data_IF_969623800671
#
_entry.id   IF_969623800671
#
_cell.length_a   1.000
_cell.length_b   1.000
_cell.length_c   1.000
_cell.angle_alpha   90.00
_cell.angle_beta   90.00
_cell.angle_gamma   90.00
#
_symmetry.space_group_name_H-M   'P 1'
#
loop_
_entity.id
_entity.type
_entity.pdbx_description
1 polymer ?
#
# COMPACT_ATOMS: atom_id res chain seq x y z
N UNK A 1 30.03 -22.02 -35.74
CA UNK A 1 28.98 -22.87 -35.14
C UNK A 1 27.72 -22.72 -35.19
N UNK A 2 26.68 -24.04 -34.99
CA UNK A 2 25.52 -24.27 -35.19
C UNK A 2 24.68 -23.20 -34.68
N UNK A 3 23.48 -22.67 -35.26
CA UNK A 3 22.60 -21.96 -34.53
C UNK A 3 21.73 -22.81 -33.24
N UNK A 4 22.06 -23.75 -33.34
CA UNK A 4 21.35 -24.33 -32.09
C UNK A 4 22.51 -24.21 -30.57
N UNK A 5 23.94 -24.21 -31.13
CA UNK A 5 24.78 -24.38 -30.49
C UNK A 5 24.48 -22.60 -29.71
N UNK A 6 24.66 -21.68 -30.51
CA UNK A 6 24.41 -19.88 -30.11
C UNK A 6 22.35 -19.87 -29.51
N UNK A 7 21.69 -20.32 -29.99
CA UNK A 7 20.66 -20.60 -29.03
C UNK A 7 20.66 -21.35 -27.97
N UNK A 8 21.73 -22.35 -27.16
CA UNK A 8 21.83 -22.66 -25.93
C UNK A 8 22.54 -21.92 -25.25
N UNK A 9 23.60 -21.54 -25.67
CA UNK A 9 24.38 -20.13 -25.00
C UNK A 9 23.55 -19.31 -24.53
N UNK A 10 23.07 -18.35 -25.59
CA UNK A 10 21.89 -17.71 -25.51
C UNK A 10 20.66 -17.67 -23.90
N UNK A 11 20.26 -18.95 -23.90
CA UNK A 11 19.68 -19.48 -22.78
C UNK A 11 19.78 -20.46 -21.83
N UNK A 12 21.06 -19.95 -21.52
CA UNK A 12 22.41 -20.40 -20.37
C UNK A 12 22.04 -22.20 -19.97
N UNK A 13 22.07 -22.81 -21.08
CA UNK A 13 22.00 -24.11 -21.51
C UNK A 13 23.33 -24.56 -20.42
N UNK A 14 23.29 -25.64 -19.45
CA UNK A 14 24.68 -26.58 -18.90
C UNK A 14 25.09 -27.08 -19.75
N UNK A 15 24.79 -27.63 -20.52
CA UNK A 15 25.60 -28.83 -21.58
C UNK A 15 26.55 -28.21 -22.31
N UNK A 16 26.61 -26.48 -22.23
CA UNK A 16 27.77 -25.91 -23.73
C UNK A 16 29.04 -25.86 -22.66
N UNK A 17 29.91 -25.72 -23.45
CA UNK A 17 30.89 -25.61 -22.14
C UNK A 17 31.49 -24.42 -22.79
N UNK A 18 31.99 -23.89 -21.54
CA UNK A 18 32.40 -22.21 -20.96
C UNK A 18 33.71 -22.10 -22.24
N UNK A 19 34.14 -22.73 -23.10
CA UNK A 19 35.10 -22.00 -24.49
C UNK A 19 33.78 -21.96 -25.40
N UNK A 20 32.84 -22.43 -25.16
CA UNK A 20 31.46 -22.24 -26.26
C UNK A 20 31.27 -21.11 -25.93
N UNK A 21 30.69 -20.22 -24.63
CA UNK A 21 29.95 -20.02 -24.24
C UNK A 21 30.91 -18.55 -24.29
N UNK A 22 32.43 -18.43 -24.31
CA UNK A 22 33.19 -16.92 -24.50
C UNK A 22 32.94 -16.69 -25.98
N UNK A 23 33.40 -17.91 -26.87
CA UNK A 23 33.14 -17.51 -28.32
C UNK A 23 31.78 -16.70 -28.52
N UNK A 24 31.06 -17.25 -28.42
CA UNK A 24 29.17 -16.32 -28.63
C UNK A 24 29.23 -15.39 -28.10
N UNK A 25 29.91 -15.38 -26.98
CA UNK A 25 29.29 -13.82 -26.26
C UNK A 25 30.34 -12.71 -26.49
N UNK A 26 31.26 -13.22 -26.85
CA UNK A 26 32.06 -12.00 -27.87
C UNK A 26 31.31 -11.14 -28.52
N UNK A 27 30.98 -12.70 -29.77
CA UNK A 27 30.40 -12.91 -31.06
C UNK A 27 29.00 -11.74 -30.59
N UNK A 28 28.29 -11.72 -30.03
CA UNK A 28 27.08 -10.99 -29.14
C UNK A 28 27.02 -10.04 -28.99
N UNK A 29 28.53 -9.45 -28.01
CA UNK A 29 28.50 -8.32 -28.22
C UNK A 29 29.37 -7.37 -28.91
N UNK A 30 30.08 -8.01 -30.28
CA UNK A 30 30.67 -7.38 -31.08
C UNK A 30 29.81 -7.08 -32.27
N UNK A 31 28.81 -7.78 -32.25
CA UNK A 31 27.21 -7.69 -33.00
C UNK A 31 26.48 -6.85 -32.43
N UNK A 32 26.48 -6.40 -31.37
CA UNK A 32 25.09 -5.29 -30.36
C UNK A 32 24.42 -5.89 -30.41
N UNK A 33 23.97 -7.92 -30.58
CA UNK A 33 22.88 -8.39 -30.59
C UNK A 33 22.36 -8.26 -29.06
N UNK A 34 21.02 -7.98 -29.36
CA UNK A 34 19.64 -8.30 -28.10
C UNK A 34 18.83 -9.42 -28.55
N UNK A 35 18.86 -10.53 -27.27
CA UNK A 35 18.05 -11.51 -27.89
C UNK A 35 16.71 -10.65 -28.26
N UNK A 36 16.06 -11.17 -28.78
CA UNK A 36 14.32 -10.70 -28.55
C UNK A 36 13.58 -11.45 -27.63
N UNK A 37 13.43 -10.49 -26.35
CA UNK A 37 12.32 -10.79 -25.57
C UNK A 37 11.13 -11.54 -25.62
N UNK A 38 10.41 -11.57 -26.62
CA UNK A 38 9.19 -11.69 -27.49
C UNK A 38 9.07 -13.26 -28.17
N UNK A 39 10.27 -13.36 -28.69
CA UNK A 39 10.63 -14.58 -29.29
C UNK A 39 11.01 -15.70 -28.37
N UNK A 40 11.94 -15.02 -27.04
CA UNK A 40 12.49 -15.93 -25.67
C UNK A 40 11.28 -16.35 -24.98
N UNK A 41 10.41 -15.52 -25.02
CA UNK A 41 8.90 -16.66 -24.36
C UNK A 41 8.01 -16.43 -24.68
N UNK A 42 8.16 -16.38 -26.08
CA UNK A 42 6.87 -17.77 -27.21
C UNK A 42 7.86 -19.00 -27.12
N UNK A 43 9.41 -19.12 -26.76
CA UNK A 43 9.86 -20.76 -26.68
C UNK A 43 9.60 -21.23 -25.56
N UNK A 44 9.53 -20.20 -24.53
CA UNK A 44 9.77 -20.88 -22.94
C UNK A 44 8.33 -21.03 -22.28
N UNK A 45 7.38 -20.56 -23.19
CA UNK A 45 5.84 -20.38 -22.94
C UNK A 45 5.28 -19.50 -21.56
N UNK A 46 6.21 -18.99 -21.32
CA UNK A 46 6.28 -17.64 -19.75
C UNK A 46 6.95 -16.72 -20.76
N UNK A 47 6.21 -15.05 -20.08
CA UNK A 47 6.65 -13.84 -20.08
C UNK A 47 7.66 -13.39 -19.02
N UNK A 48 8.07 -14.06 -17.84
CA UNK A 48 8.05 -13.96 -16.60
C UNK A 48 7.81 -12.42 -16.38
N UNK A 49 6.60 -11.81 -16.74
CA UNK A 49 6.13 -10.36 -16.27
C UNK A 49 5.08 -10.27 -15.27
N UNK A 50 4.77 -9.72 -14.72
CA UNK A 50 4.09 -9.34 -13.38
C UNK A 50 2.77 -8.43 -13.61
N UNK A 51 2.03 -8.14 -13.66
CA UNK A 51 1.10 -7.23 -13.47
C UNK A 51 0.68 -6.53 -12.09
N UNK A 52 0.81 -5.16 -12.03
CA UNK A 52 0.27 -4.42 -10.78
C UNK A 52 -0.54 -3.75 -11.19
N UNK A 53 -1.71 -3.54 -10.64
CA UNK A 53 -3.46 -2.46 -11.03
C UNK A 53 -3.18 -1.82 -9.80
N UNK A 54 -3.32 0.00 -9.27
CA UNK A 54 -3.17 0.20 -8.01
C UNK A 54 -4.50 1.48 -8.32
N UNK A 55 -4.62 1.98 -7.34
CA UNK A 55 -6.15 3.16 -7.24
C UNK A 55 -5.15 4.33 -7.99
N UNK A 56 -4.17 4.64 -7.02
CA UNK A 56 -3.51 6.26 -7.13
C UNK A 56 -2.38 6.51 -7.14
N UNK A 57 -1.13 6.22 -7.94
CA UNK A 57 -0.12 6.97 -7.92
C UNK A 57 0.46 8.06 -6.95
N UNK A 58 -0.69 8.74 -6.88
CA UNK A 58 -0.35 10.06 -6.08
C UNK A 58 -0.28 9.81 -4.78
N UNK A 59 -0.86 8.66 -4.16
CA UNK A 59 -0.51 8.10 -2.84
C UNK A 59 0.77 7.12 -2.84
N UNK A 60 1.49 8.03 -1.65
CA UNK A 60 3.10 7.61 -1.73
C UNK A 60 2.98 6.28 -0.91
N UNK A 61 2.03 5.61 -0.55
CA UNK A 61 1.64 4.71 0.34
C UNK A 61 1.76 3.20 -1.34
N UNK A 62 1.21 3.56 -2.12
CA UNK A 62 0.97 2.60 -3.52
C UNK A 62 2.27 2.91 -4.15
N UNK A 63 3.08 3.61 -4.57
CA UNK A 63 4.42 4.18 -4.79
C UNK A 63 5.16 3.39 -4.14
N UNK A 64 5.55 3.18 -3.61
CA UNK A 64 6.30 2.47 -2.12
C UNK A 64 6.47 0.98 -1.81
N UNK A 65 4.80 0.65 -2.37
CA UNK A 65 4.37 -1.01 -2.58
C UNK A 65 4.39 -1.54 -3.80
N UNK A 66 4.53 -0.78 -5.10
CA UNK A 66 4.64 -0.74 -6.12
C UNK A 66 6.43 -0.89 -6.48
N UNK A 67 7.25 -0.26 -5.62
CA UNK A 67 8.93 -0.36 -5.64
C UNK A 67 9.05 -1.39 -5.04
N UNK A 68 8.86 -2.16 -3.79
CA UNK A 68 8.77 -3.14 -3.14
C UNK A 68 8.36 -4.74 -3.82
N UNK A 69 7.23 -3.98 -4.51
CA UNK A 69 6.82 -5.50 -5.75
C UNK A 69 7.73 -5.37 -7.02
N UNK A 70 8.22 -4.48 -7.49
CA UNK A 70 9.40 -4.51 -8.72
C UNK A 70 10.44 -5.14 -8.27
N UNK A 71 10.91 -4.73 -7.01
CA UNK A 71 12.36 -5.50 -6.51
C UNK A 71 11.96 -6.69 -6.27
N UNK A 72 11.30 -7.14 -5.57
CA UNK A 72 11.30 -8.27 -5.11
C UNK A 72 11.15 -9.34 -6.81
N UNK A 73 10.01 -8.99 -7.45
CA UNK A 73 9.91 -9.59 -9.06
C UNK A 73 11.37 -9.79 -9.88
N UNK A 74 12.60 -8.54 -9.86
CA UNK A 74 13.52 -8.37 -10.29
C UNK A 74 14.29 -9.60 -9.92
N UNK A 75 14.35 -9.70 -7.97
CA UNK A 75 14.99 -10.93 -7.67
C UNK A 75 14.75 -12.00 -8.45
N UNK A 76 13.57 -12.44 -8.71
CA UNK A 76 13.24 -13.50 -9.28
C UNK A 76 13.42 -13.56 -10.27
N UNK A 77 13.77 -13.08 -11.59
CA UNK A 77 13.80 -12.92 -12.56
C UNK A 77 12.61 -12.12 -13.62
N UNK A 78 11.77 -11.55 -12.70
CA UNK A 78 10.47 -10.96 -13.34
C UNK A 78 10.57 -9.33 -13.82
N UNK A 79 9.78 -9.15 -14.64
CA UNK A 79 9.90 -7.90 -15.19
C UNK A 79 8.29 -7.58 -14.53
N UNK A 80 7.99 -6.17 -14.28
CA UNK A 80 6.66 -5.62 -13.85
C UNK A 80 5.93 -4.51 -14.71
N UNK A 81 4.95 -5.17 -15.13
CA UNK A 81 3.93 -4.06 -15.71
C UNK A 81 2.88 -3.24 -15.22
N UNK A 82 2.88 -1.22 -14.82
CA UNK A 82 1.96 -1.39 -14.01
C UNK A 82 0.39 -0.15 -14.38
N UNK A 83 -0.24 -0.57 -13.88
CA UNK A 83 -1.32 0.72 -14.66
C UNK A 83 -2.31 1.10 -13.45
N UNK A 84 -2.76 2.47 -13.32
CA UNK A 84 -3.45 2.84 -12.33
C UNK A 84 -4.82 3.12 -12.45
N UNK A 85 -5.82 2.68 -11.57
CA UNK A 85 -7.13 2.90 -11.86
C UNK A 85 -8.20 4.53 -11.41
N UNK A 86 -7.46 4.75 -11.03
CA UNK A 86 -7.56 6.41 -10.59
C UNK A 86 -9.18 5.92 -9.58
N UNK A 87 -9.10 4.78 -8.87
CA UNK A 87 -10.42 4.55 -8.40
C UNK A 87 -11.65 4.23 -8.80
N UNK A 88 -10.85 4.25 -10.30
CA UNK A 88 -12.93 3.92 -11.35
C UNK A 88 -13.12 2.46 -11.38
N UNK A 89 -13.72 1.68 -10.43
CA UNK A 89 -14.21 -0.25 -10.75
C UNK A 89 -13.84 -0.53 -12.07
N UNK A 90 -14.62 0.38 -12.98
CA UNK A 90 -14.81 0.12 -14.39
C UNK A 90 -13.26 -0.28 -15.01
N UNK A 91 -12.76 0.71 -15.15
CA UNK A 91 -11.13 0.94 -14.98
C UNK A 91 -10.62 -0.43 -14.72
N UNK A 92 -10.82 -0.75 -13.44
CA UNK A 92 -9.96 -1.57 -13.08
C UNK A 92 -9.84 -3.22 -14.23
N UNK A 93 -11.09 -3.48 -14.13
CA UNK A 93 -11.37 -4.79 -15.11
C UNK A 93 -10.86 -4.56 -16.27
N UNK A 94 -11.23 -3.38 -17.81
CA UNK A 94 -10.08 -3.33 -18.06
C UNK A 94 -8.63 -2.83 -18.38
N UNK A 95 -7.91 -2.67 -16.78
CA UNK A 95 -6.54 -2.76 -16.82
C UNK A 95 -6.31 -4.19 -16.54
N UNK A 96 -6.80 -5.55 -16.01
CA UNK A 96 -6.58 -6.77 -15.52
C UNK A 96 -6.94 -7.31 -17.07
N UNK A 97 -7.97 -7.49 -17.50
CA UNK A 97 -7.83 -7.86 -19.15
C UNK A 97 -6.74 -7.22 -19.91
N UNK A 98 -6.69 -6.27 -20.11
CA UNK A 98 -5.16 -5.37 -20.66
C UNK A 98 -3.86 -5.97 -20.57
N UNK A 99 -3.71 -6.27 -19.05
CA UNK A 99 -2.63 -6.76 -18.41
C UNK A 99 -2.72 -8.63 -18.94
N UNK A 100 -3.90 -9.05 -18.64
CA UNK A 100 -4.28 -10.34 -19.03
C UNK A 100 -3.67 -10.58 -20.95
N UNK A 101 -4.25 -10.15 -21.85
CA UNK A 101 -3.72 -9.85 -22.80
C UNK A 101 -2.33 -9.46 -22.91
N UNK A 102 -1.56 -8.86 -22.28
CA UNK A 102 -0.14 -8.91 -22.36
C UNK A 102 0.58 -10.18 -22.01
N UNK A 103 -0.21 -11.03 -21.27
CA UNK A 103 0.60 -12.02 -20.85
C UNK A 103 0.95 -12.27 -19.43
N UNK A 104 0.77 -11.08 -19.36
CA UNK A 104 1.25 -11.64 -17.65
C UNK A 104 1.33 -12.60 -16.91
N UNK A 105 2.10 -12.98 -16.28
CA UNK A 105 1.96 -14.44 -15.42
C UNK A 105 0.87 -14.36 -14.23
N UNK A 106 0.71 -13.10 -13.71
CA UNK A 106 -0.64 -12.88 -12.83
C UNK A 106 -0.33 -11.08 -12.48
N UNK A 107 -1.04 -11.29 -11.78
CA UNK A 107 -1.55 -9.61 -11.16
C UNK A 107 -2.23 -9.53 -10.07
N UNK A 108 -0.94 -8.49 -9.19
CA UNK A 108 -1.18 -7.92 -7.91
C UNK A 108 -2.39 -6.77 -8.20
N UNK A 109 -3.53 -6.81 -7.38
CA UNK A 109 -4.45 -5.84 -7.23
C UNK A 109 -4.68 -5.43 -6.08
N UNK A 110 -4.32 -4.06 -5.86
CA UNK A 110 -5.18 -3.21 -4.95
C UNK A 110 -6.47 -2.38 -5.84
N UNK A 111 -7.68 -3.05 -4.78
CA UNK A 111 -8.87 -2.69 -5.36
C UNK A 111 -9.17 -1.26 -5.45
N UNK A 112 -10.60 -1.25 -6.35
CA UNK A 112 -10.84 0.95 -5.74
C UNK A 112 -11.48 0.24 -4.45
N UNK A 113 -12.15 1.29 -3.66
CA UNK A 113 -12.77 1.70 -2.47
C UNK A 113 -14.00 1.14 -2.82
N UNK A 114 -14.53 1.23 -3.88
CA UNK A 114 -16.01 1.33 -4.12
C UNK A 114 -15.76 -0.35 -5.06
N UNK A 115 -15.24 -0.97 -4.91
CA UNK A 115 -15.01 -2.66 -5.10
C UNK A 115 -15.96 -3.20 -4.53
N UNK A 116 -16.84 -4.00 -5.30
CA UNK A 116 -17.15 -5.49 -4.07
C UNK A 116 -16.68 -6.60 -4.98
N UNK A 117 -16.54 -6.76 -6.17
CA UNK A 117 -15.81 -7.93 -7.37
C UNK A 117 -15.21 -7.48 -7.74
N UNK A 118 -14.24 -8.20 -8.57
CA UNK A 118 -13.02 -8.46 -9.24
C UNK A 118 -13.53 -8.72 -10.28
N UNK A 119 -13.71 -8.31 -11.91
CA UNK A 119 -13.92 -8.97 -12.77
C UNK A 119 -12.50 -9.07 -13.71
N UNK A 120 -12.53 -10.30 -13.90
CA UNK A 120 -11.50 -11.57 -14.49
C UNK A 120 -11.49 -11.94 -15.52
N UNK A 121 -12.07 -11.33 -17.02
CA UNK A 121 -12.82 -12.40 -18.18
C UNK A 121 -11.78 -13.30 -18.58
N UNK A 122 -10.27 -12.73 -18.56
CA UNK A 122 -9.37 -13.71 -19.17
C UNK A 122 -8.68 -14.82 -18.02
N UNK A 123 -9.54 -15.13 -16.85
CA UNK A 123 -9.02 -15.84 -15.89
C UNK A 123 -7.54 -15.67 -15.07
N UNK A 124 -7.03 -14.36 -14.79
CA UNK A 124 -5.32 -14.74 -15.18
C UNK A 124 -5.38 -14.59 -13.41
N UNK A 125 -4.36 -15.18 -12.85
CA UNK A 125 -3.74 -15.41 -11.29
C UNK A 125 -3.52 -14.05 -10.92
N UNK A 126 -4.99 -13.54 -9.65
CA UNK A 126 -5.09 -12.13 -8.86
C UNK A 126 -4.65 -12.70 -7.55
N UNK A 127 -3.84 -11.87 -7.23
CA UNK A 127 -3.91 -11.53 -5.47
C UNK A 127 -3.88 -10.06 -5.28
N UNK A 128 -4.82 -10.19 -4.32
CA UNK A 128 -5.57 -8.91 -3.75
C UNK A 128 -4.74 -7.98 -2.38
N UNK A 129 -4.29 -7.00 -2.60
CA UNK A 129 -3.46 -6.65 -1.45
C UNK A 129 -4.26 -4.95 -0.76
N UNK A 130 -4.38 -5.38 0.00
CA UNK A 130 -4.73 -4.02 1.13
C UNK A 130 -5.88 -4.03 1.50
N UNK A 131 -7.01 -4.10 0.24
CA UNK A 131 -8.17 -4.11 0.67
C UNK A 131 -9.01 -5.30 0.17
N UNK A 132 -9.58 -5.93 1.01
CA UNK A 132 -10.04 -7.10 0.74
C UNK A 132 -11.42 -7.46 0.01
N UNK A 133 -11.42 -8.48 -0.89
CA UNK A 133 -12.36 -8.94 -2.22
C UNK A 133 -12.38 -10.62 -2.26
N UNK A 134 -13.81 -10.94 -1.89
CA UNK A 134 -14.57 -12.45 -1.69
C UNK A 134 -13.80 -12.82 -2.89
N UNK A 135 -13.38 -13.99 -2.87
CA UNK A 135 -12.92 -15.19 -4.10
C UNK A 135 -10.91 -15.19 -4.23
N UNK A 136 -10.30 -14.51 -3.70
CA UNK A 136 -8.97 -14.12 -3.78
C UNK A 136 -8.28 -13.73 -2.83
N UNK A 137 -7.12 -14.76 -2.85
CA UNK A 137 -6.38 -14.27 -2.02
C UNK A 137 -6.01 -13.37 -1.59
N UNK A 138 -5.70 -12.99 -0.34
CA UNK A 138 -5.63 -11.51 0.50
C UNK A 138 -4.40 -11.15 1.09
N UNK A 139 -4.14 -10.40 0.97
CA UNK A 139 -2.11 -9.86 1.60
C UNK A 139 -2.43 -8.31 1.90
N UNK A 140 -2.37 -8.27 3.55
CA UNK A 140 -2.78 -6.97 4.13
C UNK A 140 -1.96 -6.63 5.22
N UNK A 141 -2.02 -5.48 5.53
CA UNK A 141 -1.55 -4.94 7.08
C UNK A 141 -2.55 -5.20 7.80
N UNK A 142 -2.19 -5.55 9.14
CA UNK A 142 -3.25 -5.39 10.41
C UNK A 142 -4.10 -4.02 10.50
N UNK A 143 -5.03 -3.60 9.96
CA UNK A 143 -5.39 -2.01 10.01
C UNK A 143 -5.98 -1.83 11.34
N UNK A 144 -7.03 -2.71 11.70
CA UNK A 144 -7.24 -2.78 12.81
C UNK A 144 -6.66 -2.69 14.44
N UNK A 145 -5.60 -3.14 14.32
CA UNK A 145 -4.68 -3.85 15.37
C UNK A 145 -3.58 -2.54 15.07
N UNK A 146 -3.13 -2.04 13.90
CA UNK A 146 -2.31 -0.69 14.12
C UNK A 146 -3.27 0.04 14.29
N UNK A 147 -4.52 0.59 14.01
CA UNK A 147 -5.22 1.74 14.53
C UNK A 147 -5.45 1.78 15.97
N UNK A 148 -5.33 0.86 16.59
CA UNK A 148 -5.92 0.38 18.44
C UNK A 148 -4.39 0.87 18.57
N UNK A 149 -3.36 0.32 18.10
CA UNK A 149 -1.71 0.59 18.75
C UNK A 149 -1.67 2.13 19.10
N UNK A 150 -2.01 2.96 17.67
CA UNK A 150 -2.04 4.49 17.73
C UNK A 150 -2.85 5.12 19.18
N UNK A 151 -3.48 5.08 18.47
CA UNK A 151 -5.08 5.07 19.59
C UNK A 151 -4.83 4.80 21.07
N UNK A 152 -4.42 3.65 21.59
CA UNK A 152 -3.59 3.81 22.67
C UNK A 152 -2.21 4.08 23.28
N UNK A 153 -1.47 4.40 22.03
CA UNK A 153 -0.52 5.24 22.06
C UNK A 153 -0.85 6.64 22.79
N UNK A 154 -1.61 7.35 21.96
CA UNK A 154 -2.32 8.61 22.61
C UNK A 154 -2.85 8.59 23.92
N UNK A 155 -4.02 7.48 24.61
CA UNK A 155 -4.18 7.60 25.65
C UNK A 155 -3.10 7.27 26.78
N UNK A 156 -1.98 6.52 26.66
CA UNK A 156 -0.96 6.05 27.26
C UNK A 156 0.02 7.54 27.73
N UNK A 157 -0.21 8.72 27.11
CA UNK A 157 0.13 9.97 26.88
C UNK A 157 -0.78 11.00 27.83
N UNK A 158 -1.93 10.32 28.20
CA UNK A 158 -2.51 10.93 29.05
C UNK A 158 -3.72 11.97 28.45
N UNK A 159 -4.33 11.23 26.41
CA UNK A 159 -5.03 12.63 25.85
C UNK A 159 -6.52 11.80 26.41
N UNK A 160 -7.40 12.25 26.82
CA UNK A 160 -8.84 12.26 26.96
C UNK A 160 -9.48 12.44 25.68
N UNK A 161 -9.54 13.69 25.33
CA UNK A 161 -10.08 14.14 24.21
C UNK A 161 -9.42 14.18 22.88
N UNK A 162 -9.73 12.91 22.22
CA UNK A 162 -8.69 12.51 21.01
C UNK A 162 -9.96 11.66 19.74
N UNK A 163 -9.99 13.04 18.77
CA UNK A 163 -10.68 12.72 17.55
C UNK A 163 -10.02 12.12 16.55
N UNK A 164 -10.69 11.76 15.53
CA UNK A 164 -10.42 10.60 14.39
C UNK A 164 -10.61 11.09 12.91
N UNK A 165 -9.49 11.14 12.40
CA UNK A 165 -9.79 11.68 10.43
C UNK A 165 -10.11 10.32 10.12
N UNK A 166 -10.97 9.76 10.17
CA UNK A 166 -11.23 8.65 8.64
C UNK A 166 -11.33 7.97 7.35
N UNK A 167 -11.14 7.39 6.81
CA UNK A 167 -11.44 7.59 5.55
C UNK A 167 -12.86 7.41 4.91
N UNK A 168 -13.10 7.20 3.85
CA UNK A 168 -14.27 7.24 3.58
C UNK A 168 -15.03 5.66 3.87
N UNK A 169 -15.89 6.27 3.91
CA UNK A 169 -17.26 4.87 4.57
C UNK A 169 -17.43 3.84 4.26
N UNK A 170 -17.24 3.89 2.77
CA UNK A 170 -17.26 3.03 1.52
C UNK A 170 -15.97 2.19 1.83
N UNK A 171 -14.87 2.70 1.86
CA UNK A 171 -13.19 2.18 1.99
C UNK A 171 -13.26 0.93 2.95
N UNK A 172 -12.59 -0.56 2.55
CA UNK A 172 -12.40 -1.31 3.74
C UNK A 172 -11.56 -1.15 4.63
N UNK A 173 -10.32 -0.32 4.05
CA UNK A 173 -9.06 0.16 5.31
C UNK A 173 -9.77 1.23 6.45
N UNK A 174 -10.69 2.24 5.66
CA UNK A 174 -11.14 2.98 6.53
C UNK A 174 -12.16 2.20 8.16
N UNK A 175 -12.82 1.47 8.02
CA UNK A 175 -13.56 0.71 8.63
C UNK A 175 -13.28 0.20 9.37
N UNK A 176 -11.95 -0.50 9.11
CA UNK A 176 -11.17 -1.15 9.89
C UNK A 176 -10.02 -0.48 10.88
N UNK A 177 -9.52 0.41 10.05
CA UNK A 177 -9.08 1.87 11.23
C UNK A 177 -9.56 2.35 12.05
N UNK A 178 -10.88 2.65 11.78
CA UNK A 178 -11.86 3.12 12.35
C UNK A 178 -12.32 2.39 13.73
N UNK A 179 -12.57 1.05 13.49
CA UNK A 179 -12.95 0.27 14.47
C UNK A 179 -12.01 0.05 15.39
N UNK A 180 -11.00 -0.19 14.68
CA UNK A 180 -9.67 -0.49 16.13
C UNK A 180 -9.66 0.81 16.77
N UNK A 181 -9.36 2.19 16.17
CA UNK A 181 -9.53 2.99 17.03
C UNK A 181 -10.26 3.10 18.06
N UNK A 182 -11.74 2.60 17.27
CA UNK A 182 -13.31 2.61 18.70
C UNK A 182 -12.91 1.95 19.56
N UNK A 183 -12.23 0.30 19.09
CA UNK A 183 -11.94 -0.56 20.21
C UNK A 183 -11.50 0.54 21.42
N UNK A 184 -11.08 1.45 21.70
CA UNK A 184 -10.22 1.91 22.55
C UNK A 184 -11.03 3.12 23.24
N UNK A 185 -11.21 4.25 22.17
CA UNK A 185 -12.44 5.06 22.35
C UNK A 185 -13.38 5.18 22.79
N UNK A 186 -14.45 4.12 22.20
CA UNK A 186 -16.16 3.97 22.86
C UNK A 186 -16.39 4.07 24.30
N UNK A 187 -15.71 3.43 24.66
CA UNK A 187 -16.02 2.99 26.36
C UNK A 187 -15.53 4.50 27.09
N UNK A 188 -14.40 5.48 26.31
CA UNK A 188 -14.07 6.32 27.34
C UNK A 188 -14.93 7.58 27.28
N UNK A 189 -15.49 7.49 25.76
CA UNK A 189 -15.98 8.53 25.46
C UNK A 189 -17.54 8.74 25.90
N UNK A 190 -17.92 7.24 26.26
CA UNK A 190 -18.93 7.01 26.67
C UNK A 190 -19.09 7.23 28.53
N UNK A 191 -17.95 6.83 29.22
CA UNK A 191 -17.54 7.22 30.75
C UNK A 191 -17.24 8.83 30.77
N UNK A 192 -17.40 9.83 29.56
CA UNK A 192 -17.25 11.15 29.48
C UNK A 192 -18.40 11.53 29.35
N UNK A 193 -19.33 10.86 28.74
CA UNK A 193 -20.70 11.66 28.02
C UNK A 193 -20.64 11.97 27.05
N UNK A 194 -19.48 11.63 26.04
CA UNK A 194 -19.04 12.25 24.80
C UNK A 194 -19.67 11.43 23.93
N UNK A 195 -20.84 12.21 23.03
CA UNK A 195 -21.25 11.51 21.40
C UNK A 195 -19.91 10.91 20.53
N UNK A 196 -19.30 9.97 20.11
CA UNK A 196 -18.36 9.10 19.43
C UNK A 196 -18.40 10.21 18.41
N UNK A 197 -20.01 10.46 17.42
CA UNK A 197 -19.87 11.14 16.33
C UNK A 197 -19.48 12.31 16.37
N UNK A 198 -19.51 13.23 17.23
CA UNK A 198 -18.48 14.98 17.23
C UNK A 198 -17.37 14.77 17.28
N UNK A 199 -16.71 13.14 17.48
CA UNK A 199 -15.01 13.22 17.38
C UNK A 199 -14.59 12.41 15.95
N UNK A 200 -15.22 12.42 15.46
CA UNK A 200 -14.93 11.69 13.93
C UNK A 200 -15.32 12.27 12.71
N UNK A 201 -14.07 12.42 11.78
CA UNK A 201 -14.74 13.27 10.77
C UNK A 201 -14.40 12.63 9.52
N UNK A 202 -15.49 12.16 8.48
CA UNK A 202 -15.03 11.46 7.37
C UNK A 202 -13.99 12.28 6.42
N UNK A 203 -13.12 11.58 5.74
CA UNK A 203 -12.36 12.56 4.76
C UNK A 203 -11.32 11.41 3.82
N UNK A 204 -11.14 11.96 2.52
CA UNK A 204 -10.31 11.45 1.95
C UNK A 204 -8.94 11.54 2.62
N UNK A 205 -8.62 10.03 1.58
CA UNK A 205 -7.18 9.59 2.02
C UNK A 205 -6.34 10.49 1.38
N UNK A 206 -5.91 11.52 1.71
CA UNK A 206 -5.03 12.77 1.09
C UNK A 206 -5.30 13.90 1.79
N UNK A 207 -4.16 14.80 1.46
CA UNK A 207 -3.93 15.89 2.04
C UNK A 207 -5.15 16.87 2.19
N UNK A 208 -5.85 17.38 1.25
CA UNK A 208 -6.99 18.31 1.06
C UNK A 208 -7.94 17.60 2.51
N UNK A 209 -8.00 16.37 2.12
CA UNK A 209 -8.99 15.25 2.75
C UNK A 209 -8.80 15.67 4.00
N UNK A 210 -7.37 15.65 4.75
CA UNK A 210 -6.72 15.74 6.34
C UNK A 210 -6.87 17.49 6.42
N UNK A 211 -6.36 18.24 5.51
CA UNK A 211 -7.00 19.54 5.89
C UNK A 211 -8.25 20.09 6.21
N UNK A 212 -9.67 19.74 5.26
CA UNK A 212 -10.42 20.04 5.90
C UNK A 212 -11.18 19.33 6.74
N UNK A 213 -11.27 18.18 7.58
CA UNK A 213 -11.34 17.48 8.73
C UNK A 213 -10.55 18.08 9.68
N UNK A 214 -9.54 18.65 9.77
CA UNK A 214 -8.95 19.31 10.89
C UNK A 214 -9.43 21.07 10.94
N UNK A 215 -10.27 21.49 10.03
CA UNK A 215 -10.87 22.53 9.79
C UNK A 215 -12.20 22.45 11.26
N UNK A 216 -12.71 21.34 10.67
CA UNK A 216 -14.06 20.97 11.09
C UNK A 216 -13.78 20.79 12.81
N UNK A 217 -12.31 19.83 13.00
CA UNK A 217 -12.51 19.35 14.24
C UNK A 217 -11.41 20.28 15.43
N UNK A 218 -11.37 21.35 14.76
CA UNK A 218 -10.28 22.69 15.19
C UNK A 218 -10.99 23.65 15.60
N UNK A 219 -12.48 23.68 14.60
CA UNK A 219 -13.13 24.91 15.11
C UNK A 219 -13.45 25.61 15.98
N UNK A 220 -13.75 27.16 15.79
CA UNK A 220 -13.63 27.52 17.24
C UNK A 220 -14.92 27.58 18.66
N UNK A 221 -16.25 26.47 17.86
CA UNK A 221 -17.46 26.46 18.31
C UNK A 221 -17.40 25.22 19.36
N UNK A 222 -16.73 25.04 20.21
CA UNK A 222 -16.84 23.38 20.71
C UNK A 222 -15.71 23.33 21.57
N UNK A 223 -15.27 22.24 22.06
CA UNK A 223 -14.24 21.16 22.68
C UNK A 223 -13.16 21.13 21.70
N UNK A 224 -12.16 21.49 21.67
CA UNK A 224 -11.22 20.89 20.97
C UNK A 224 -10.23 19.81 21.15
N UNK A 225 -9.94 18.99 20.37
CA UNK A 225 -9.48 18.16 20.93
C UNK A 225 -8.09 18.04 20.96
N UNK A 226 -7.21 17.33 21.95
CA UNK A 226 -5.51 17.39 22.53
C UNK A 226 -5.53 16.83 21.69
N UNK A 227 -5.34 15.55 20.65
CA UNK A 227 -4.68 14.98 19.79
C UNK A 227 -5.77 14.57 19.04
N UNK A 228 -4.88 14.48 17.51
CA UNK A 228 -6.10 13.69 16.67
C UNK A 228 -5.20 12.21 16.13
N UNK A 229 -6.03 11.37 15.86
CA UNK A 229 -5.38 10.21 14.82
C UNK A 229 -5.88 10.61 13.54
N UNK A 230 -5.12 10.36 12.38
CA UNK A 230 -5.62 10.43 11.61
C UNK A 230 -4.92 9.34 10.77
N UNK A 231 -5.91 8.93 9.95
CA UNK A 231 -6.12 7.05 9.37
C UNK A 231 -5.26 7.38 8.14
N UNK A 232 -4.48 8.33 7.91
CA UNK A 232 -3.32 8.31 6.82
C UNK A 232 -2.38 9.51 6.92
N UNK A 233 -1.39 8.85 6.45
CA UNK A 233 -0.15 10.01 6.77
C UNK A 233 -0.69 11.80 6.07
N UNK A 234 -1.05 11.07 4.70
CA UNK A 234 -1.58 11.95 4.08
C UNK A 234 -2.61 13.43 4.58
N UNK A 235 -3.50 12.49 5.30
CA UNK A 235 -4.24 13.46 5.98
C UNK A 235 -3.52 14.17 7.80
N UNK A 236 -2.39 13.34 8.35
CA UNK A 236 -1.80 13.82 9.60
C UNK A 236 -1.12 15.45 9.10
N UNK A 237 -0.62 15.03 7.45
CA UNK A 237 0.08 15.86 7.10
C UNK A 237 -0.41 17.28 6.91
N UNK A 238 -1.78 17.29 6.28
CA UNK A 238 -3.16 17.48 6.31
C UNK A 238 -3.42 18.68 7.78
N UNK A 239 -4.16 17.89 8.70
CA UNK A 239 -3.85 18.43 10.08
C UNK A 239 -2.59 19.28 10.05
N UNK A 240 -1.26 19.32 10.21
CA UNK A 240 0.23 19.93 10.70
C UNK A 240 -0.12 21.27 9.91
N UNK A 241 -0.74 21.32 8.84
CA UNK A 241 -0.82 22.77 7.89
C UNK A 241 -1.67 23.73 8.41
N UNK A 242 -3.20 22.68 9.07
CA UNK A 242 -4.25 23.61 9.87
C UNK A 242 -3.39 24.24 10.88
N UNK A 243 -2.95 23.57 12.10
CA UNK A 243 -2.27 24.12 13.18
C UNK A 243 -1.32 24.75 12.94
N UNK A 244 -0.70 24.81 12.08
CA UNK A 244 0.62 26.32 11.40
C UNK A 244 -0.03 27.00 11.03
N UNK A 245 -1.43 27.06 10.34
CA UNK A 245 -1.75 28.51 9.63
C UNK A 245 -2.72 29.10 11.05
N UNK A 246 -3.06 28.23 11.92
CA UNK A 246 -4.06 28.43 13.31
C UNK A 246 -2.95 29.26 14.48
N UNK A 247 -1.36 28.98 13.97
CA UNK A 247 -0.41 29.01 15.38
C UNK A 247 -0.81 27.93 16.76
N UNK A 248 -1.17 26.69 16.21
CA UNK A 248 -1.57 25.46 17.25
C UNK A 248 0.08 25.10 17.29
N UNK A 249 -0.04 25.02 18.20
CA UNK A 249 1.52 24.18 18.12
C UNK A 249 1.25 22.94 18.76
N UNK A 250 2.43 22.08 17.55
CA UNK A 250 2.89 20.56 17.41
C UNK A 250 3.77 20.63 18.26
N UNK A 251 3.90 19.21 19.24
CA UNK A 251 3.04 18.74 19.68
C UNK A 251 2.19 19.23 21.09
N UNK A 252 2.97 20.72 21.41
CA UNK A 252 2.86 21.56 22.82
C UNK A 252 1.32 21.50 22.98
N UNK A 253 0.62 22.17 21.53
CA UNK A 253 -1.02 21.91 22.35
C UNK A 253 -2.02 20.99 21.62
N UNK A 254 -1.69 20.35 20.47
CA UNK A 254 -1.57 19.38 19.79
C UNK A 254 -1.19 18.11 19.35
N UNK A 255 -1.65 16.61 19.78
CA UNK A 255 -0.77 15.45 19.32
C UNK A 255 -1.87 15.37 17.72
N UNK A 256 -0.66 14.67 17.12
CA UNK A 256 -1.09 14.15 15.81
C UNK A 256 -0.06 13.03 15.72
N UNK A 257 -1.08 11.65 15.42
CA UNK A 257 -0.40 10.71 14.90
C UNK A 257 -1.30 9.97 13.71
N UNK A 258 -0.54 9.80 12.74
CA UNK A 258 -0.77 9.19 11.49
C UNK A 258 -0.67 7.70 11.44
N UNK A 259 -0.95 7.27 10.00
CA UNK A 259 -1.10 5.86 9.56
C UNK A 259 -0.69 5.59 8.21
N UNK A 260 0.21 4.44 8.17
CA UNK A 260 1.01 4.25 6.55
C UNK A 260 2.20 4.28 6.81
N UNK A 261 3.23 5.48 7.27
CA UNK A 261 4.44 5.01 7.65
C UNK A 261 5.28 5.69 5.81
N UNK A 262 4.52 6.46 5.66
CA UNK A 262 4.97 6.77 4.45
C UNK A 262 6.09 7.86 4.44
N UNK A 263 7.33 7.47 3.32
CA UNK A 263 8.68 8.59 3.62
C UNK A 263 8.52 10.03 4.19
N UNK A 264 7.78 10.56 3.46
CA UNK A 264 7.11 12.16 3.24
C UNK A 264 7.24 12.54 5.05
N UNK A 265 5.92 11.69 5.44
CA UNK A 265 5.60 11.95 7.51
C UNK A 265 7.39 12.01 8.03
N UNK A 266 8.50 11.26 7.51
CA UNK A 266 9.26 11.76 8.16
C UNK A 266 10.23 12.81 8.06
N UNK A 267 9.85 13.65 6.95
CA UNK A 267 10.44 14.48 5.80
C UNK A 267 10.20 15.55 6.57
N UNK A 268 8.86 16.10 6.65
CA UNK A 268 7.82 17.66 7.18
C UNK A 268 8.58 17.39 8.85
N UNK A 269 7.95 18.76 8.89
CA UNK A 269 8.57 19.29 10.79
C UNK A 269 7.10 19.91 11.10
N UNK A 270 7.58 19.50 12.65
CA UNK A 270 7.34 18.24 12.65
C UNK A 270 7.00 16.87 12.27
N UNK A 271 8.35 15.87 12.24
CA UNK A 271 8.12 14.62 12.01
C UNK A 271 6.73 13.60 12.55
N UNK A 272 6.23 13.34 11.64
CA UNK A 272 4.86 12.76 11.83
C UNK A 272 5.08 11.33 12.71
N UNK A 273 4.48 11.45 13.80
CA UNK A 273 4.82 9.82 14.87
C UNK A 273 3.60 8.79 13.80
N UNK A 274 3.33 7.56 13.80
CA UNK A 274 2.91 6.81 12.09
C UNK A 274 2.96 5.66 13.11
N UNK A 275 1.43 4.72 12.71
CA UNK A 275 1.17 3.61 12.92
C UNK A 275 2.03 2.88 11.55
N UNK A 276 3.19 2.40 11.13
CA UNK A 276 3.71 2.05 9.95
C UNK A 276 3.45 0.47 9.31
N UNK A 277 2.94 0.32 8.16
CA UNK A 277 2.87 -0.60 7.69
C UNK A 277 4.03 -1.49 7.17
N UNK A 278 4.06 -3.11 7.30
CA UNK A 278 4.81 -3.46 6.49
C UNK A 278 4.99 -3.81 4.76
N UNK A 279 4.94 -2.97 4.37
CA UNK A 279 4.82 -2.61 2.64
C UNK A 279 6.17 -3.84 2.23
N UNK A 280 7.49 -3.77 2.84
CA UNK A 280 8.20 -4.66 2.35
C UNK A 280 7.70 -6.38 2.33
N UNK A 281 7.07 -6.69 3.46
CA UNK A 281 6.43 -7.91 3.78
C UNK A 281 5.22 -8.34 2.69
N UNK A 282 4.36 -7.57 2.88
CA UNK A 282 3.17 -7.36 1.95
C UNK A 282 3.53 -7.76 0.89
N UNK A 283 4.21 -6.57 -0.28
CA UNK A 283 5.04 -6.97 -1.62
C UNK A 283 5.42 -7.65 -1.57
N UNK A 284 6.44 -8.74 -0.75
CA UNK A 284 7.00 -9.94 -0.90
C UNK A 284 5.86 -11.28 -1.12
N UNK A 285 5.28 -11.15 0.07
CA UNK A 285 4.16 -12.15 0.17
C UNK A 285 3.40 -11.92 -1.48
N UNK A 286 3.16 -10.83 -1.51
CA UNK A 286 2.06 -10.96 -3.05
C UNK A 286 2.71 -11.26 -3.95
N UNK A 287 3.71 -11.21 -4.60
CA UNK A 287 4.59 -11.05 -5.20
C UNK A 287 4.74 -13.04 -5.34
N UNK A 288 5.39 -13.41 -4.22
CA UNK A 288 5.98 -15.13 -3.72
C UNK A 288 4.81 -15.81 -4.23
N UNK A 289 3.73 -15.31 -3.50
CA UNK A 289 2.14 -16.09 -4.43
C UNK A 289 2.16 -16.31 -5.87
N UNK A 290 1.98 -15.06 -6.57
CA UNK A 290 1.71 -15.27 -7.94
C UNK A 290 3.56 -16.09 -8.59
N UNK A 291 4.56 -15.82 -8.25
CA UNK A 291 5.48 -16.50 -9.07
C UNK A 291 5.42 -18.26 -8.30
N UNK A 292 4.98 -18.53 -7.34
CA UNK A 292 4.97 -19.55 -6.75
C UNK A 292 4.79 -21.07 -7.95
N UNK A 293 3.77 -20.64 -8.83
CA UNK A 293 3.19 -21.31 -9.32
C UNK A 293 1.96 -22.64 -9.01
N UNK A 294 1.86 -22.70 -7.71
CA UNK A 294 0.84 -23.25 -6.94
C UNK A 294 -0.39 -22.62 -7.49
N UNK A 295 -1.37 -23.49 -7.28
CA UNK A 295 -2.78 -22.73 -7.55
C UNK A 295 -3.40 -22.20 -6.55
N UNK A 296 -3.68 -20.72 -6.54
CA UNK A 296 -4.15 -19.85 -5.62
C UNK A 296 -4.84 -20.06 -4.34
N UNK A 297 -5.00 -20.41 -3.34
CA UNK A 297 -6.26 -20.35 -2.54
C UNK A 297 -6.63 -19.41 -2.22
N UNK A 298 -7.80 -19.21 -2.67
CA UNK A 298 -8.97 -17.98 -2.91
C UNK A 298 -9.35 -17.62 -1.45
N UNK A 299 -9.24 -18.55 -0.15
CA UNK A 299 -9.77 -18.59 0.97
C UNK A 299 -8.44 -17.97 1.50
N UNK A 300 -7.16 -18.32 0.62
CA UNK A 300 -5.93 -17.62 1.63
C UNK A 300 -5.91 -15.88 2.40
N UNK A 301 -4.93 -15.63 3.56
CA UNK A 301 -5.39 -14.61 4.06
C UNK A 301 -3.95 -14.19 4.77
N UNK A 302 -3.29 -13.65 4.32
CA UNK A 302 -2.02 -13.21 5.19
C UNK A 302 -1.68 -11.95 5.52
N UNK A 303 -1.62 -11.78 7.01
CA UNK A 303 -2.24 -10.76 8.26
C UNK A 303 -0.76 -10.25 8.54
N UNK A 304 -0.18 -9.12 8.25
CA UNK A 304 1.19 -8.64 8.67
C UNK A 304 0.77 -7.64 10.02
N UNK A 305 1.36 -7.93 10.66
CA UNK A 305 1.33 -6.79 12.19
C UNK A 305 1.81 -5.07 11.54
N UNK A 306 1.16 -3.90 12.26
CA UNK A 306 1.96 -3.22 11.67
C UNK A 306 2.59 -2.40 13.23
N UNK A 307 3.42 -1.57 13.01
CA UNK A 307 4.88 -0.76 14.88
C UNK A 307 4.77 0.70 14.59
N UNK A 308 4.10 1.04 15.88
CA UNK A 308 4.60 2.22 15.59
C UNK A 308 6.19 3.06 15.10
N UNK A 309 6.61 3.99 14.60
CA UNK A 309 7.03 4.86 14.50
C UNK A 309 6.88 6.27 15.24
N UNK A 310 7.59 5.95 16.79
CA UNK A 310 7.38 7.56 17.64
C UNK A 310 8.41 8.38 16.84
N UNK A 311 7.66 9.72 16.75
CA UNK A 311 8.46 11.02 16.18
C UNK A 311 7.92 11.80 17.11
N UNK A 312 7.89 13.39 16.47
CA UNK A 312 7.86 14.70 16.83
C UNK A 312 6.59 15.23 16.95
N UNK A 313 5.20 14.35 16.75
CA UNK A 313 4.65 15.14 17.01
C UNK A 313 3.24 14.90 18.05
N UNK A 314 3.86 13.94 18.95
CA UNK A 314 2.95 13.81 20.36
C UNK A 314 4.05 13.79 21.43
N UNK A 315 3.10 14.65 22.18
CA UNK A 315 3.90 14.91 23.86
C UNK A 315 2.22 14.19 24.89
N UNK A 316 2.33 14.45 26.29
CA UNK A 316 1.25 14.32 27.26
C UNK A 316 0.39 15.62 26.97
N UNK A 317 -0.98 15.39 27.25
CA UNK A 317 -1.62 16.91 27.04
C UNK A 317 -0.97 17.63 28.23
N UNK A 318 -1.40 19.01 28.18
CA UNK A 318 -1.17 20.27 28.93
C UNK A 318 -2.43 20.94 29.67
#
# INVERSE_FOLDING_TARGET
MSVGTVSRVVNGHPSVTEAKKRIVNEVIAELGFQPDVAAQSLRRGTNRTLGVVIPDLRNPFFADLMQHIELRAKERGYSVLFASSDEQVDSEADLIASLARSKVEGVVVVPSNRASSLANPEGVRLVVVDRRIAGHPFVAADHRAGARMAAEYLVSLGHRRIACISGPENAFVARERLAGFMDVMAPRLAEAGLDPASWIVSAPFNYEGGREAAKVLLADDGPKPTAIFACSDQQAIGVLRVAFDRRIAIPGELSVVGFDGILVSDLVVPRVTTAVQPVASIARCATDLLIGGEALDASASHIFPCAMALRETCAPPR
#
